data_IF_829014034729
#
_entry.id   IF_829014034729
#
_cell.length_a   1.000
_cell.length_b   1.000
_cell.length_c   1.000
_cell.angle_alpha   90.00
_cell.angle_beta   90.00
_cell.angle_gamma   90.00
#
_symmetry.space_group_name_H-M   'P 1'
#
loop_
_entity.id
_entity.type
_entity.pdbx_description
1 polymer ?
#
# COMPACT_ATOMS: atom_id res chain seq x y z
N UNK A 1 13.00 12.38 12.42
CA UNK A 1 13.80 12.11 11.09
C UNK A 1 13.81 12.87 10.49
N UNK A 2 15.36 13.09 9.67
CA UNK A 2 15.66 14.10 8.87
C UNK A 2 15.70 13.82 7.40
N UNK A 3 15.43 14.07 6.29
CA UNK A 3 15.34 14.04 5.02
C UNK A 3 17.13 14.15 4.56
N UNK A 4 17.55 12.91 3.67
CA UNK A 4 18.57 13.33 3.64
C UNK A 4 18.51 14.50 2.29
N UNK A 5 20.19 15.29 2.10
CA UNK A 5 20.16 15.98 0.66
C UNK A 5 19.49 15.57 -0.66
N UNK A 6 19.13 16.53 -0.87
CA UNK A 6 18.46 15.91 -2.73
C UNK A 6 18.28 17.11 -3.48
N UNK A 7 17.42 17.36 -4.24
CA UNK A 7 17.23 18.16 -5.26
C UNK A 7 18.70 18.61 -5.74
N UNK A 8 18.96 20.15 -5.88
CA UNK A 8 20.02 20.82 -5.90
C UNK A 8 21.36 20.45 -5.51
N UNK A 9 21.09 20.25 -4.15
CA UNK A 9 22.84 19.67 -2.97
C UNK A 9 22.74 18.21 -3.42
N UNK A 10 21.43 17.05 -4.09
CA UNK A 10 22.07 15.58 -4.56
C UNK A 10 20.99 15.15 -5.57
N UNK A 11 21.64 15.48 -6.57
CA UNK A 11 20.91 14.58 -8.17
C UNK A 11 20.84 12.93 -8.20
N UNK A 12 21.53 12.40 -7.18
CA UNK A 12 21.48 11.00 -7.20
C UNK A 12 20.95 10.83 -6.50
N UNK A 13 20.26 11.42 -5.31
CA UNK A 13 19.02 11.09 -4.20
C UNK A 13 17.78 9.84 -4.93
N UNK A 14 17.70 8.94 -4.26
CA UNK A 14 16.63 8.60 -4.92
C UNK A 14 15.03 9.17 -5.16
N UNK A 15 14.64 9.77 -4.31
CA UNK A 15 14.02 11.13 -4.48
C UNK A 15 14.10 11.99 -5.26
N UNK A 16 15.10 12.04 -6.45
CA UNK A 16 15.17 12.51 -7.78
C UNK A 16 15.17 11.61 -8.94
N UNK A 17 15.03 10.76 -8.81
CA UNK A 17 14.75 9.34 -9.77
C UNK A 17 13.49 9.41 -10.53
N UNK A 18 12.11 10.33 -9.63
CA UNK A 18 11.06 10.14 -10.16
C UNK A 18 10.00 11.57 -10.14
N UNK A 19 9.21 12.45 -10.74
CA UNK A 19 8.75 13.21 -10.48
C UNK A 19 7.99 13.40 -9.91
N UNK A 20 7.62 12.25 -9.24
CA UNK A 20 6.62 11.74 -8.18
C UNK A 20 7.03 11.68 -6.98
N UNK A 21 8.58 11.67 -6.73
CA UNK A 21 9.24 11.61 -5.19
C UNK A 21 9.19 13.03 -4.64
N UNK A 22 8.77 12.56 -3.04
CA UNK A 22 8.61 13.56 -1.34
C UNK A 22 9.27 14.47 -2.16
N UNK A 23 8.72 15.58 -2.53
CA UNK A 23 9.75 17.18 -2.95
C UNK A 23 9.92 17.51 -1.80
N UNK A 24 11.50 17.73 -1.05
CA UNK A 24 11.96 18.23 -0.01
C UNK A 24 13.37 19.29 -0.82
N UNK A 25 13.46 20.29 -0.21
CA UNK A 25 12.49 20.76 1.10
C UNK A 25 11.27 20.94 0.99
N UNK A 26 10.30 20.80 2.27
CA UNK A 26 9.18 21.21 1.76
C UNK A 26 8.68 22.23 2.46
N UNK A 27 7.74 23.56 2.48
CA UNK A 27 7.41 24.84 2.52
C UNK A 27 7.06 25.05 4.01
N UNK A 28 7.81 26.11 4.50
CA UNK A 28 7.48 26.34 5.89
C UNK A 28 6.08 27.19 6.30
N UNK A 29 5.77 26.73 7.04
CA UNK A 29 4.54 27.16 7.44
C UNK A 29 3.91 26.38 9.27
N UNK A 30 3.45 27.72 9.52
CA UNK A 30 3.33 28.48 11.31
C UNK A 30 2.32 26.99 11.90
N UNK A 31 1.36 26.56 11.19
CA UNK A 31 0.22 25.86 12.18
C UNK A 31 0.46 24.96 10.51
N UNK A 32 -0.71 23.52 11.03
CA UNK A 32 -0.50 22.66 10.11
C UNK A 32 -2.19 22.85 9.94
N UNK A 33 -2.29 22.79 8.01
CA UNK A 33 -3.46 23.23 7.02
C UNK A 33 -3.96 21.98 6.39
N UNK A 34 -5.38 22.00 6.77
CA UNK A 34 -5.78 20.68 5.67
C UNK A 34 -5.20 21.31 4.01
N UNK A 35 -4.74 20.78 3.24
CA UNK A 35 -4.94 20.56 1.86
C UNK A 35 -5.98 20.54 0.84
N UNK A 36 -5.75 21.64 -0.19
CA UNK A 36 -6.76 21.54 -1.23
C UNK A 36 -7.14 20.17 -1.89
N UNK A 37 -5.92 19.20 -2.21
CA UNK A 37 -6.08 18.28 -2.59
C UNK A 37 -6.08 16.72 -1.64
N UNK A 38 -6.67 17.55 -0.41
CA UNK A 38 -6.95 16.37 0.80
C UNK A 38 -5.53 15.33 1.93
N UNK A 39 -4.23 15.81 1.20
CA UNK A 39 -3.07 15.71 2.11
C UNK A 39 -2.60 17.08 2.73
N UNK A 40 -2.59 16.71 4.26
CA UNK A 40 -2.38 17.87 5.33
C UNK A 40 -1.18 18.72 5.21
N UNK A 41 -0.79 19.84 5.03
CA UNK A 41 0.60 20.72 4.84
C UNK A 41 0.70 20.89 6.69
N UNK A 42 1.46 20.25 7.05
CA UNK A 42 2.47 19.64 8.19
C UNK A 42 3.07 21.30 8.88
N UNK A 43 2.56 21.67 10.02
CA UNK A 43 3.35 22.90 10.71
C UNK A 43 4.80 22.52 10.41
N UNK A 44 5.56 23.32 10.14
CA UNK A 44 6.70 23.49 9.95
C UNK A 44 7.25 25.28 9.82
N UNK A 45 7.83 25.46 11.35
CA UNK A 45 8.37 26.82 11.62
C UNK A 45 9.62 27.31 11.05
N UNK A 46 9.43 28.18 10.34
CA UNK A 46 10.67 29.01 10.36
C UNK A 46 11.29 29.51 11.66
N UNK A 47 12.81 30.17 11.21
CA UNK A 47 13.35 30.28 12.45
C UNK A 47 12.46 31.64 13.72
N UNK A 48 12.32 32.38 12.53
CA UNK A 48 11.46 33.53 13.36
C UNK A 48 10.26 33.01 14.07
N UNK A 49 9.57 32.01 13.55
CA UNK A 49 8.44 31.37 14.68
C UNK A 49 9.08 30.27 15.67
N UNK A 50 10.28 30.40 15.64
CA UNK A 50 10.67 29.23 16.95
C UNK A 50 10.79 27.69 16.41
N UNK A 51 11.25 27.90 14.91
CA UNK A 51 11.91 26.61 13.88
C UNK A 51 13.09 26.35 14.66
N UNK A 52 13.54 25.61 14.06
CA UNK A 52 15.29 24.98 14.68
C UNK A 52 15.92 24.65 13.44
N UNK A 53 17.42 25.11 13.85
CA UNK A 53 17.92 24.85 12.58
C UNK A 53 19.40 24.09 13.05
N UNK A 54 19.88 23.30 12.58
CA UNK A 54 21.07 22.15 12.86
C UNK A 54 22.13 22.27 11.46
N UNK A 55 23.70 22.43 11.39
CA UNK A 55 24.48 22.17 9.98
C UNK A 55 24.66 20.99 10.68
N UNK A 56 24.28 20.40 9.52
CA UNK A 56 25.15 18.41 9.62
C UNK A 56 26.29 18.53 8.70
N UNK A 57 27.84 17.90 8.89
CA UNK A 57 28.37 16.77 7.84
C UNK A 57 28.12 16.03 7.40
N UNK A 58 27.79 16.15 6.29
CA UNK A 58 26.87 14.87 5.57
C UNK A 58 28.40 14.86 4.10
N UNK A 59 28.99 13.69 4.18
CA UNK A 59 30.12 13.31 3.33
C UNK A 59 30.83 14.36 3.27
N UNK A 60 31.63 15.05 3.90
CA UNK A 60 32.62 15.86 4.02
C UNK A 60 32.01 17.82 3.67
N UNK A 61 30.94 17.83 3.14
CA UNK A 61 30.15 18.72 3.41
C UNK A 61 29.39 19.36 4.35
N UNK A 62 29.37 20.87 4.71
CA UNK A 62 28.32 21.24 5.75
C UNK A 62 27.15 21.56 4.80
N UNK A 63 26.55 21.50 5.85
CA UNK A 63 24.80 21.53 5.30
C UNK A 63 24.09 21.60 5.82
N UNK A 64 22.97 22.85 6.53
CA UNK A 64 22.37 23.44 6.87
C UNK A 64 21.02 22.88 6.79
N UNK A 65 20.30 22.28 7.82
CA UNK A 65 19.23 21.63 8.00
C UNK A 65 18.10 22.33 8.71
N UNK A 66 17.14 22.81 8.32
CA UNK A 66 15.82 23.42 9.30
C UNK A 66 14.42 22.63 9.20
N UNK A 67 13.75 22.88 9.71
CA UNK A 67 12.18 22.63 9.67
C UNK A 67 11.41 21.69 8.48
N UNK A 68 12.26 22.36 7.23
CA UNK A 68 11.75 22.01 5.80
C UNK A 68 12.49 20.23 5.57
N UNK A 69 13.31 20.17 6.41
CA UNK A 69 13.79 18.51 5.58
C UNK A 69 13.18 17.80 6.27
N UNK A 70 12.54 17.92 7.85
CA UNK A 70 11.91 16.42 8.62
C UNK A 70 10.79 16.04 8.26
N UNK A 71 10.76 14.48 8.17
CA UNK A 71 10.21 13.92 7.88
C UNK A 71 9.15 13.63 8.75
N UNK A 72 7.60 13.67 8.75
CA UNK A 72 7.00 13.22 9.60
C UNK A 72 6.82 12.03 10.57
N UNK A 73 6.84 12.11 11.77
CA UNK A 73 7.85 10.36 12.68
C UNK A 73 7.01 10.78 13.83
N UNK A 74 6.36 9.21 14.66
CA UNK A 74 6.19 8.96 15.92
C UNK A 74 7.80 8.59 16.63
N UNK A 75 8.49 9.36 17.23
CA UNK A 75 9.64 9.03 17.80
C UNK A 75 8.94 7.58 19.02
N UNK A 76 7.66 7.22 19.78
CA UNK A 76 7.43 6.49 19.97
C UNK A 76 7.28 5.51 19.07
N UNK A 77 6.42 5.19 17.81
CA UNK A 77 6.46 4.03 16.93
C UNK A 77 7.48 3.49 16.76
N UNK A 78 8.55 4.85 16.18
CA UNK A 78 9.94 4.36 15.41
C UNK A 78 10.94 3.21 16.33
N UNK A 79 10.76 3.71 18.03
CA UNK A 79 11.32 3.22 19.04
C UNK A 79 11.25 1.91 19.60
N UNK A 80 9.54 1.82 19.61
CA UNK A 80 8.66 0.72 19.78
C UNK A 80 9.27 -0.27 18.53
N UNK A 81 9.55 -0.59 17.28
CA UNK A 81 9.54 -1.23 16.39
C UNK A 81 10.54 -1.08 15.71
N UNK A 82 11.70 -0.04 15.92
CA UNK A 82 12.87 -0.50 15.66
C UNK A 82 13.21 0.09 14.23
N UNK A 83 12.15 0.97 13.69
CA UNK A 83 12.16 1.14 12.37
C UNK A 83 11.88 2.72 11.70
N UNK A 84 12.19 2.83 10.70
CA UNK A 84 11.69 4.07 10.11
C UNK A 84 10.51 4.47 10.03
N UNK A 85 8.96 4.81 10.63
CA UNK A 85 8.27 4.82 10.74
C UNK A 85 7.76 6.27 10.17
N UNK A 86 6.66 6.67 8.89
CA UNK A 86 6.11 7.59 8.45
C UNK A 86 4.96 7.83 8.85
N UNK A 87 4.46 9.07 9.57
CA UNK A 87 2.99 9.09 10.24
C UNK A 87 2.36 10.01 9.32
N UNK A 88 1.06 9.85 9.12
CA UNK A 88 0.84 10.86 8.28
C UNK A 88 -0.76 10.63 8.56
N UNK A 89 -1.13 12.16 9.10
CA UNK A 89 -2.54 12.47 9.13
C UNK A 89 -3.59 12.62 7.95
N UNK A 90 -4.61 11.49 7.89
CA UNK A 90 -5.78 11.36 7.04
C UNK A 90 -6.73 11.57 7.34
N UNK A 91 -7.20 12.87 6.76
CA UNK A 91 -9.12 13.52 6.64
C UNK A 91 -9.73 13.49 5.92
N UNK A 92 -9.59 13.69 4.47
CA UNK A 92 -10.05 13.92 3.16
C UNK A 92 -10.44 12.32 2.94
N UNK A 93 -11.45 12.66 2.37
CA UNK A 93 -12.42 11.51 1.43
C UNK A 93 -11.14 10.50 0.29
N UNK A 94 -10.46 12.12 -0.35
CA UNK A 94 -9.40 11.17 -0.99
C UNK A 94 -8.16 10.73 -0.36
N UNK A 95 -7.83 10.61 0.65
CA UNK A 95 -6.86 9.67 1.88
C UNK A 95 -7.53 8.88 1.79
N UNK A 96 -8.82 8.47 2.37
CA UNK A 96 -9.82 7.73 2.46
C UNK A 96 -9.69 6.65 1.76
N UNK A 97 -10.11 7.54 0.40
CA UNK A 97 -10.03 6.59 -1.06
C UNK A 97 -8.73 5.58 -1.39
N UNK A 98 -7.61 6.63 -0.91
CA UNK A 98 -6.39 5.99 -1.35
C UNK A 98 -5.69 4.80 -0.16
N UNK A 99 -6.16 4.65 1.21
CA UNK A 99 -6.31 3.77 1.98
C UNK A 99 -7.14 2.68 1.91
N UNK A 100 -8.28 2.43 1.34
CA UNK A 100 -9.46 1.47 0.76
C UNK A 100 -8.66 0.85 -0.31
N UNK A 101 -8.30 1.73 -1.55
CA UNK A 101 -7.80 1.39 -2.68
C UNK A 101 -6.24 0.78 -2.54
N UNK A 102 -5.24 0.76 -1.34
CA UNK A 102 -4.38 0.06 -1.09
C UNK A 102 -4.70 -1.56 -0.25
N UNK A 103 -5.92 -1.23 0.32
CA UNK A 103 -6.38 -2.46 1.33
C UNK A 103 -7.04 -3.31 0.12
N UNK A 104 -7.79 -2.67 -0.79
CA UNK A 104 -8.89 -3.57 -1.54
C UNK A 104 -8.02 -3.79 -2.89
N UNK A 105 -6.77 -2.84 -3.54
CA UNK A 105 -6.09 -3.56 -4.64
C UNK A 105 -5.67 -5.59 -5.15
N UNK A 106 -5.80 -5.67 -4.07
CA UNK A 106 -5.55 -6.78 -3.74
C UNK A 106 -3.64 -6.70 -3.90
N UNK A 107 -2.99 -8.70 -4.15
CA UNK A 107 -1.52 -8.79 -4.48
C UNK A 107 -1.50 -8.60 -5.32
N UNK A 108 -0.43 -7.86 -5.92
CA UNK A 108 0.26 -8.17 -7.31
C UNK A 108 -0.24 -9.90 -7.94
N UNK A 109 -0.39 -10.02 -9.11
CA UNK A 109 -0.88 -10.71 -9.85
C UNK A 109 -0.06 -11.39 -11.36
N UNK A 110 0.13 -12.21 -11.42
CA UNK A 110 1.10 -12.81 -12.80
C UNK A 110 0.68 -13.91 -13.31
N UNK A 111 0.47 -13.68 -14.30
CA UNK A 111 0.00 -15.35 -15.42
C UNK A 111 1.07 -15.46 -15.90
N UNK A 112 0.89 -16.16 -15.78
CA UNK A 112 2.57 -17.31 -16.45
C UNK A 112 1.73 -18.83 -17.44
N UNK A 113 2.38 -18.60 -18.88
CA UNK A 113 2.02 -19.94 -19.75
C UNK A 113 2.78 -21.21 -19.49
N UNK A 114 1.74 -22.02 -19.06
CA UNK A 114 2.93 -23.30 -19.14
C UNK A 114 2.61 -24.44 -20.39
N UNK A 115 4.11 -24.43 -21.29
CA UNK A 115 4.31 -24.77 -22.47
C UNK A 115 4.28 -26.21 -22.00
N UNK A 116 3.05 -27.07 -22.38
CA UNK A 116 3.59 -28.85 -22.48
C UNK A 116 3.74 -29.12 -24.18
N UNK A 117 4.81 -29.64 -24.27
CA UNK A 117 5.40 -29.96 -25.46
C UNK A 117 4.54 -30.40 -26.51
N UNK A 118 3.90 -31.40 -25.71
CA UNK A 118 3.12 -32.49 -25.94
C UNK A 118 1.13 -31.92 -26.44
N UNK A 119 0.73 -30.87 -25.84
CA UNK A 119 -0.77 -30.20 -25.59
C UNK A 119 -0.69 -29.27 -26.47
N UNK A 120 -1.72 -29.30 -27.24
CA UNK A 120 -1.74 -28.26 -28.43
C UNK A 120 -2.50 -26.43 -27.63
N UNK A 121 -3.28 -26.97 -26.54
CA UNK A 121 -4.10 -26.17 -25.51
C UNK A 121 -2.75 -25.40 -25.39
N UNK A 122 -2.79 -24.01 -25.16
CA UNK A 122 -2.12 -23.27 -24.36
C UNK A 122 -2.15 -23.23 -23.00
N UNK A 123 -1.90 -23.62 -21.77
CA UNK A 123 -2.16 -23.61 -20.37
C UNK A 123 -1.58 -22.33 -19.86
N UNK A 124 -2.51 -21.47 -18.86
CA UNK A 124 -1.82 -20.51 -18.27
C UNK A 124 -2.07 -20.87 -16.94
N UNK A 125 -1.71 -20.09 -16.23
CA UNK A 125 -1.37 -20.37 -14.34
C UNK A 125 -1.43 -18.86 -13.96
N UNK A 126 -2.57 -18.76 -13.37
CA UNK A 126 -2.33 -17.29 -12.46
C UNK A 126 -1.97 -17.30 -10.96
N UNK A 127 -0.58 -16.66 -11.28
CA UNK A 127 -0.09 -16.40 -9.79
C UNK A 127 -0.21 -15.43 -8.97
N UNK A 128 -0.30 -15.39 -7.29
CA UNK A 128 -0.16 -13.53 -6.60
C UNK A 128 0.73 -14.11 -6.30
N UNK A 129 1.39 -12.64 -5.83
CA UNK A 129 2.40 -11.85 -5.18
C UNK A 129 1.97 -12.81 -3.84
N UNK A 130 2.77 -12.92 -2.56
CA UNK A 130 2.62 -13.34 -1.23
C UNK A 130 4.02 -13.07 -0.74
N UNK A 131 3.98 -11.78 -0.13
CA UNK A 131 5.23 -11.24 0.74
C UNK A 131 5.61 -12.26 1.52
N UNK A 132 7.27 -12.44 1.87
CA UNK A 132 7.54 -13.18 3.02
C UNK A 132 7.22 -13.33 4.06
N UNK A 133 6.45 -12.03 4.90
CA UNK A 133 6.11 -11.71 6.17
C UNK A 133 4.56 -12.79 5.98
N UNK A 134 3.35 -12.17 4.87
CA UNK A 134 2.13 -13.08 4.74
C UNK A 134 2.64 -14.48 4.80
N UNK A 135 3.73 -15.02 3.42
CA UNK A 135 4.22 -16.73 3.30
C UNK A 135 4.05 -17.43 5.14
N UNK A 136 5.18 -16.41 5.82
CA UNK A 136 5.25 -17.16 6.65
C UNK A 136 4.09 -17.18 7.97
N UNK A 137 3.06 -16.06 7.80
CA UNK A 137 1.88 -15.81 8.89
C UNK A 137 0.81 -17.09 8.29
N UNK A 138 0.66 -17.48 6.87
CA UNK A 138 -0.10 -18.32 6.66
C UNK A 138 0.72 -19.74 6.79
N UNK A 139 1.85 -20.16 6.42
CA UNK A 139 3.19 -21.59 7.07
C UNK A 139 2.32 -21.56 8.13
N UNK A 140 2.10 -20.40 9.44
CA UNK A 140 2.00 -20.86 10.72
C UNK A 140 0.60 -21.24 11.20
N UNK A 141 -0.41 -20.93 9.90
CA UNK A 141 -2.06 -20.79 9.61
C UNK A 141 -2.33 -19.50 10.88
N UNK A 142 -1.96 -18.60 11.01
CA UNK A 142 -2.52 -17.04 11.71
C UNK A 142 -3.45 -16.92 11.60
N UNK A 143 -4.49 -15.72 12.16
CA UNK A 143 -5.43 -15.22 11.43
C UNK A 143 -4.52 -13.93 10.05
N UNK A 144 -5.07 -14.17 9.05
CA UNK A 144 -4.17 -12.74 8.07
C UNK A 144 -5.48 -11.46 8.15
N UNK A 145 -7.05 -12.06 8.62
CA UNK A 145 -7.95 -10.48 8.24
C UNK A 145 -8.67 -11.22 9.13
N UNK A 146 -9.12 -10.15 10.24
CA UNK A 146 -10.59 -10.12 10.62
C UNK A 146 -11.59 -8.78 10.20
N UNK A 147 -12.45 -8.50 9.94
CA UNK A 147 -13.55 -7.64 9.86
C UNK A 147 -14.63 -7.89 10.43
N UNK A 148 -15.00 -6.51 10.61
CA UNK A 148 -16.04 -6.27 12.26
C UNK A 148 -16.96 -5.44 11.24
N UNK A 149 -18.27 -5.40 11.05
CA UNK A 149 -19.14 -6.74 10.68
C UNK A 149 -18.22 -7.36 9.58
N UNK A 150 -18.36 -8.91 9.53
CA UNK A 150 -17.90 -9.55 8.58
C UNK A 150 -18.42 -9.19 7.13
N UNK A 151 -17.52 -8.88 6.34
CA UNK A 151 -17.69 -8.45 5.11
C UNK A 151 -17.85 -9.67 4.18
N UNK A 152 -18.95 -10.21 3.53
CA UNK A 152 -19.03 -11.49 2.42
C UNK A 152 -19.04 -10.96 1.35
N UNK A 153 -18.12 -11.46 0.70
CA UNK A 153 -18.23 -11.08 -1.27
C UNK A 153 -19.45 -11.69 -1.60
N UNK A 154 -19.95 -11.62 -2.05
CA UNK A 154 -21.07 -12.09 -2.90
C UNK A 154 -20.57 -12.85 -3.91
N UNK A 155 -21.02 -13.81 -4.65
CA UNK A 155 -20.31 -14.33 -6.21
C UNK A 155 -21.42 -13.50 -6.64
N UNK A 156 -21.36 -12.54 -7.80
CA UNK A 156 -22.13 -11.93 -9.23
C UNK A 156 -21.89 -12.42 -9.95
N UNK A 157 -23.16 -13.15 -10.85
CA UNK A 157 -23.24 -13.73 -11.87
C UNK A 157 -24.43 -13.17 -12.10
N UNK A 158 -24.65 -13.49 -13.36
CA UNK A 158 -25.94 -13.47 -14.29
C UNK A 158 -26.99 -14.81 -14.24
N UNK A 159 -28.10 -14.57 -14.61
CA UNK A 159 -29.33 -16.09 -14.54
C UNK A 159 -28.25 -17.27 -14.93
N UNK A 160 -28.44 -18.39 -14.34
CA UNK A 160 -27.47 -19.17 -14.90
C UNK A 160 -26.36 -19.26 -14.62
N UNK A 161 -25.23 -18.37 -15.20
CA UNK A 161 -24.22 -17.80 -14.83
C UNK A 161 -23.24 -17.89 -13.99
N UNK A 162 -23.57 -18.63 -13.07
CA UNK A 162 -22.90 -19.19 -11.57
C UNK A 162 -22.11 -19.68 -12.12
N UNK A 163 -20.00 -19.88 -11.55
CA UNK A 163 -19.27 -20.88 -11.49
C UNK A 163 -19.49 -22.02 -10.88
N UNK A 164 -19.39 -22.97 -11.28
CA UNK A 164 -19.50 -24.57 -10.58
C UNK A 164 -17.78 -25.26 -10.81
N UNK A 165 -17.78 -25.95 -9.26
CA UNK A 165 -16.62 -26.71 -9.91
C UNK A 165 -17.15 -28.01 -9.80
N UNK A 166 -16.35 -28.90 -10.62
CA UNK A 166 -16.88 -30.22 -10.75
C UNK A 166 -15.68 -31.04 -10.92
N UNK A 167 -15.87 -31.99 -10.83
CA UNK A 167 -14.85 -33.66 -11.54
C UNK A 167 -15.37 -34.13 -12.78
N UNK A 168 -14.80 -34.82 -13.59
CA UNK A 168 -15.89 -36.15 -14.51
C UNK A 168 -16.56 -36.78 -13.67
N UNK A 169 -16.50 -37.36 -12.95
CA UNK A 169 -17.29 -37.80 -12.20
C UNK A 169 -18.33 -37.26 -11.68
N UNK A 170 -18.31 -36.08 -11.28
CA UNK A 170 -19.06 -35.42 -10.61
C UNK A 170 -20.04 -34.40 -11.66
N UNK A 171 -20.06 -33.90 -12.25
CA UNK A 171 -20.62 -33.18 -13.30
C UNK A 171 -21.70 -33.23 -14.10
N UNK A 172 -22.37 -34.77 -13.92
CA UNK A 172 -23.83 -35.11 -13.82
C UNK A 172 -24.50 -34.18 -12.70
N UNK A 173 -24.20 -34.65 -11.65
CA UNK A 173 -24.79 -34.79 -10.44
C UNK A 173 -24.93 -33.05 -9.95
N UNK A 174 -24.04 -31.89 -10.25
CA UNK A 174 -23.70 -30.88 -10.13
C UNK A 174 -24.74 -30.20 -11.41
N UNK A 175 -24.99 -30.61 -12.40
CA UNK A 175 -26.37 -30.11 -13.12
C UNK A 175 -27.24 -30.36 -12.91
N UNK A 176 -27.54 -31.29 -12.57
CA UNK A 176 -28.79 -31.61 -12.12
C UNK A 176 -29.25 -31.12 -10.85
N UNK A 177 -28.38 -30.95 -9.56
CA UNK A 177 -28.42 -30.37 -8.62
C UNK A 177 -27.85 -29.10 -8.48
N UNK A 178 -28.11 -27.91 -9.19
CA UNK A 178 -27.18 -26.23 -9.38
C UNK A 178 -27.45 -25.98 -7.87
N UNK A 179 -26.02 -25.74 -7.00
CA UNK A 179 -26.04 -25.00 -5.83
C UNK A 179 -26.90 -23.81 -5.66
N UNK A 180 -27.53 -23.68 -4.58
CA UNK A 180 -28.24 -22.16 -4.15
C UNK A 180 -27.16 -21.26 -4.36
N UNK A 181 -26.88 -20.53 -5.12
CA UNK A 181 -25.72 -19.33 -4.98
C UNK A 181 -26.29 -17.96 -4.20
N UNK A 182 -25.39 -17.29 -3.31
CA UNK A 182 -25.81 -16.40 -2.43
C UNK A 182 -26.23 -15.26 -3.03
N UNK A 183 -26.55 -15.26 -4.29
CA UNK A 183 -27.95 -14.34 -4.86
C UNK A 183 -28.94 -15.00 -5.08
N UNK A 184 -29.02 -16.11 -4.75
CA UNK A 184 -30.60 -16.85 -5.15
C UNK A 184 -30.60 -17.52 -3.66
N UNK A 185 -30.52 -16.75 -2.78
CA UNK A 185 -30.34 -17.45 -0.99
C UNK A 185 -31.13 -16.60 -0.15
N UNK A 186 -31.15 -15.22 -0.72
CA UNK A 186 -32.37 -14.30 -0.31
C UNK A 186 -33.65 -14.20 -0.06
#
# INVERSE_FOLDING_TARGET
>A
MVHGPCGEHNLSAPCMKTVFAQKYPRRLVNETQTGEDGYPVYRRRDAANGGLSASLNIRGRNFTIDNSWIVPYSPLLCRTFNAHINVEYCHSVQAIKYICKYINKGSDQATFGVRNPNDEVENYVNGRYISTSEAAWRIFEFPIHERHPTVLQLAVHLENGQRVYFTTETAVQVAQNPRKTTLLAF
#
